data_IF_166974834782
#
_entry.id   IF_166974834782
#
_cell.length_a   1.000
_cell.length_b   1.000
_cell.length_c   1.000
_cell.angle_alpha   90.00
_cell.angle_beta   90.00
_cell.angle_gamma   90.00
#
_symmetry.space_group_name_H-M   'P 1'
#
loop_
_entity.id
_entity.type
_entity.pdbx_description
1 polymer ?
#
# COMPACT_ATOMS: atom_id res chain seq x y z
N UNK A 1 10.17 -8.16 2.97
CA UNK A 1 9.80 -6.91 2.30
C UNK A 1 8.76 -6.15 3.11
N UNK A 2 8.25 -5.04 2.55
CA UNK A 2 7.25 -4.22 3.21
C UNK A 2 6.41 -3.43 2.20
N UNK A 3 6.98 -3.08 1.04
CA UNK A 3 6.28 -2.30 0.04
C UNK A 3 4.95 -2.84 -0.45
N UNK A 4 4.78 -4.17 -0.45
CA UNK A 4 3.52 -4.75 -0.87
C UNK A 4 2.37 -4.33 0.04
N UNK A 5 2.69 -4.06 1.30
CA UNK A 5 1.72 -3.57 2.28
C UNK A 5 1.51 -2.07 2.09
N UNK A 6 2.59 -1.33 1.80
CA UNK A 6 2.50 0.12 1.63
C UNK A 6 1.64 0.48 0.42
N UNK A 7 1.76 -0.28 -0.68
CA UNK A 7 0.96 -0.02 -1.86
C UNK A 7 -0.52 -0.29 -1.60
N UNK A 8 -0.83 -1.20 -0.67
CA UNK A 8 -2.22 -1.50 -0.31
C UNK A 8 -2.80 -0.37 0.55
N UNK A 9 -1.95 0.31 1.33
CA UNK A 9 -2.40 1.44 2.15
C UNK A 9 -2.63 2.65 1.25
N UNK A 10 -1.76 2.85 0.26
CA UNK A 10 -1.91 3.95 -0.69
C UNK A 10 -3.13 3.68 -1.59
N UNK A 11 -3.45 2.41 -1.82
CA UNK A 11 -4.59 2.04 -2.64
C UNK A 11 -5.91 2.50 -2.02
N UNK A 12 -5.96 2.58 -0.69
CA UNK A 12 -7.15 3.06 0.02
C UNK A 12 -7.33 4.56 -0.20
N UNK A 13 -6.23 5.28 -0.44
CA UNK A 13 -6.27 6.71 -0.70
C UNK A 13 -6.64 7.00 -2.16
N UNK A 14 -6.93 5.95 -2.93
CA UNK A 14 -7.24 6.08 -4.35
C UNK A 14 -5.98 6.17 -5.21
N UNK A 15 -4.81 5.97 -4.61
#
# INVERSE_FOLDING_TARGET
>A
GLFDIVKKVVGALGX
#
